data_IF_995407714238
#
_entry.id   IF_995407714238
#
_cell.length_a   1.000
_cell.length_b   1.000
_cell.length_c   1.000
_cell.angle_alpha   90.00
_cell.angle_beta   90.00
_cell.angle_gamma   90.00
#
_symmetry.space_group_name_H-M   'P 1'
#
loop_
_entity.id
_entity.type
_entity.pdbx_description
1 polymer ?
#
# COMPACT_ATOMS: atom_id res chain seq x y z
N UNK A 1 -19.75 5.47 -50.68
CA UNK A 1 -19.82 4.24 -49.60
C UNK A 1 -18.06 4.12 -49.68
N UNK A 2 -17.39 3.38 -48.51
CA UNK A 2 -16.39 3.29 -47.81
C UNK A 2 -14.99 3.96 -47.73
N UNK A 3 -14.79 4.26 -46.80
CA UNK A 3 -13.24 4.21 -46.02
C UNK A 3 -13.37 4.85 -44.58
N UNK A 4 -13.94 3.69 -43.79
CA UNK A 4 -13.80 4.25 -42.44
C UNK A 4 -13.30 2.70 -41.98
N UNK A 5 -12.83 1.33 -42.42
CA UNK A 5 -12.06 0.76 -41.76
C UNK A 5 -10.93 0.45 -41.59
N UNK A 6 -10.02 1.70 -41.91
CA UNK A 6 -8.66 1.48 -41.32
C UNK A 6 -7.84 1.53 -40.13
N UNK A 7 -8.66 3.18 -39.40
CA UNK A 7 -8.67 3.33 -38.51
C UNK A 7 -8.61 2.39 -37.43
N UNK A 8 -10.05 1.50 -37.45
CA UNK A 8 -10.13 0.52 -36.27
C UNK A 8 -9.46 -0.93 -35.71
N UNK A 9 -8.75 -1.12 -36.88
CA UNK A 9 -7.50 -2.17 -37.11
C UNK A 9 -6.37 -1.73 -36.36
N UNK A 10 -5.88 -0.46 -35.73
CA UNK A 10 -4.91 -0.22 -35.12
C UNK A 10 -4.65 -0.10 -33.93
N UNK A 11 -6.09 0.59 -33.46
CA UNK A 11 -5.96 0.91 -32.02
C UNK A 11 -6.52 -0.79 -31.11
N UNK A 12 -7.49 -1.60 -31.60
CA UNK A 12 -7.12 -2.85 -31.35
C UNK A 12 -5.69 -3.78 -31.12
N UNK A 13 -4.66 -3.06 -32.13
CA UNK A 13 -3.33 -3.77 -31.96
C UNK A 13 -2.57 -3.38 -31.00
N UNK A 14 -2.76 -1.37 -30.74
CA UNK A 14 -2.32 -1.17 -29.07
C UNK A 14 -2.96 -1.50 -28.18
N UNK A 15 -4.17 -1.91 -28.12
CA UNK A 15 -4.56 -2.56 -26.97
C UNK A 15 -4.03 -3.78 -25.93
N UNK A 16 -3.90 -4.86 -27.47
CA UNK A 16 -3.35 -5.86 -27.29
C UNK A 16 -1.86 -6.24 -27.03
N UNK A 17 -0.92 -5.32 -27.07
CA UNK A 17 0.38 -5.42 -26.95
C UNK A 17 0.36 -4.45 -25.53
N UNK A 18 -0.24 -3.82 -24.67
CA UNK A 18 0.04 -3.78 -23.62
C UNK A 18 -0.33 -4.65 -22.52
N UNK A 19 -1.20 -5.28 -22.68
CA UNK A 19 -1.30 -6.67 -21.77
C UNK A 19 -0.23 -7.74 -21.87
N UNK A 20 0.59 -7.70 -22.98
CA UNK A 20 1.08 -9.17 -23.16
C UNK A 20 3.10 -8.29 -22.42
N UNK A 21 3.07 -7.67 -22.05
CA UNK A 21 4.31 -6.86 -21.41
C UNK A 21 4.41 -7.41 -19.96
N UNK A 22 3.51 -7.39 -19.07
CA UNK A 22 3.31 -7.98 -17.76
C UNK A 22 3.57 -9.22 -17.48
N UNK A 23 3.54 -10.41 -17.91
CA UNK A 23 3.42 -11.71 -17.48
C UNK A 23 4.58 -12.66 -17.91
N UNK A 24 5.56 -12.45 -17.78
CA UNK A 24 6.55 -13.54 -17.95
C UNK A 24 6.16 -14.77 -16.95
N UNK A 25 5.58 -15.33 -16.77
CA UNK A 25 5.39 -16.38 -16.02
C UNK A 25 6.49 -17.05 -15.59
N UNK A 26 7.13 -17.11 -14.97
CA UNK A 26 8.55 -18.52 -14.82
C UNK A 26 7.57 -19.20 -13.83
N UNK A 27 8.00 -20.39 -14.37
CA UNK A 27 7.62 -21.91 -13.46
C UNK A 27 8.22 -21.87 -12.01
N UNK A 28 9.61 -21.00 -11.85
CA UNK A 28 9.92 -21.01 -10.68
C UNK A 28 9.48 -19.99 -9.04
N UNK A 29 8.58 -18.96 -9.93
CA UNK A 29 7.60 -18.46 -8.72
C UNK A 29 6.42 -18.03 -9.18
N UNK A 30 5.50 -18.80 -8.07
CA UNK A 30 4.31 -18.70 -7.91
C UNK A 30 3.80 -17.42 -7.78
N UNK A 31 4.05 -16.20 -7.13
CA UNK A 31 3.58 -14.87 -7.22
C UNK A 31 5.00 -14.29 -7.09
N UNK A 32 5.42 -13.62 -7.87
CA UNK A 32 6.14 -12.32 -7.76
C UNK A 32 6.43 -11.17 -7.05
N UNK A 33 4.64 -10.88 -6.71
CA UNK A 33 4.19 -9.56 -6.08
C UNK A 33 4.52 -9.68 -4.54
N UNK A 34 4.88 -10.87 -3.98
CA UNK A 34 5.27 -10.86 -2.56
C UNK A 34 6.79 -10.47 -2.21
N UNK A 35 6.96 -10.66 -3.42
CA UNK A 35 8.61 -10.01 -3.50
C UNK A 35 9.26 -8.41 -3.62
N UNK A 36 7.59 -7.53 -3.58
CA UNK A 36 7.74 -5.94 -3.58
C UNK A 36 7.99 -5.70 -2.40
N UNK A 37 8.92 -4.47 -2.03
CA UNK A 37 8.63 -3.71 -1.30
C UNK A 37 7.16 -3.16 -0.66
N UNK A 38 6.43 -2.86 -1.54
CA UNK A 38 5.09 -2.74 -1.49
C UNK A 38 3.97 -3.70 -0.65
N UNK A 39 4.76 -4.86 -1.20
CA UNK A 39 3.76 -6.41 -0.74
C UNK A 39 3.45 -6.17 1.00
N UNK A 40 2.69 -6.30 1.96
CA UNK A 40 2.19 -6.29 3.29
C UNK A 40 1.55 -7.87 3.52
N UNK A 41 2.54 -8.41 4.30
CA UNK A 41 1.66 -9.77 4.42
C UNK A 41 0.46 -9.36 5.87
N UNK A 42 -0.14 -10.49 5.89
CA UNK A 42 -1.27 -10.19 6.90
C UNK A 42 -0.89 -10.60 8.10
N UNK A 43 0.30 -11.45 8.00
CA UNK A 43 0.88 -11.43 9.68
C UNK A 43 2.24 -11.42 9.73
N UNK A 44 2.58 -10.97 10.79
CA UNK A 44 3.88 -10.73 11.11
C UNK A 44 4.62 -11.48 12.12
N UNK A 45 5.23 -12.81 12.09
CA UNK A 45 6.07 -13.45 13.12
C UNK A 45 6.92 -12.99 13.80
N UNK A 46 6.83 -13.09 15.02
CA UNK A 46 7.54 -12.71 16.10
C UNK A 46 7.60 -11.15 16.59
N UNK A 47 6.55 -10.48 16.11
CA UNK A 47 6.11 -9.18 16.42
C UNK A 47 5.28 -8.37 16.97
N UNK A 48 4.33 -9.58 17.50
CA UNK A 48 2.67 -9.41 17.84
C UNK A 48 2.44 -8.36 19.04
N UNK A 49 3.61 -8.69 20.13
CA UNK A 49 3.23 -7.65 21.30
C UNK A 49 4.07 -5.98 20.84
N UNK A 50 4.41 -5.99 19.53
CA UNK A 50 4.77 -4.31 18.88
C UNK A 50 3.57 -3.79 18.22
N UNK A 51 2.67 -4.84 17.35
CA UNK A 51 1.73 -4.70 16.35
C UNK A 51 0.99 -4.18 17.49
N UNK A 52 0.34 -5.22 18.64
CA UNK A 52 -0.52 -4.77 19.91
C UNK A 52 -0.53 -3.50 20.47
N UNK A 53 0.31 -2.98 20.68
CA UNK A 53 1.19 -1.67 21.59
C UNK A 53 0.82 -0.70 20.52
N UNK A 54 0.80 -0.99 19.11
CA UNK A 54 1.02 0.31 18.19
C UNK A 54 -0.66 0.40 17.85
N UNK A 55 -1.39 -0.52 17.75
CA UNK A 55 -2.95 -0.46 17.55
C UNK A 55 -3.76 -0.31 18.91
N UNK A 56 -3.30 -0.70 19.80
CA UNK A 56 -3.76 0.44 21.06
C UNK A 56 -3.77 1.90 21.20
N UNK A 57 -2.88 2.15 21.10
CA UNK A 57 -2.00 3.73 20.66
C UNK A 57 -2.87 4.56 19.60
N UNK A 58 -3.21 3.35 18.42
CA UNK A 58 -3.62 4.04 17.57
C UNK A 58 -5.57 3.90 17.56
N UNK A 59 -5.45 3.29 18.03
CA UNK A 59 -7.27 2.96 18.25
C UNK A 59 -8.16 3.81 18.93
N UNK A 60 -7.36 4.75 19.71
CA UNK A 60 -8.32 6.06 20.30
C UNK A 60 -8.94 6.67 19.24
N UNK A 61 -8.27 6.89 17.80
CA UNK A 61 -8.78 7.55 16.78
C UNK A 61 -10.12 6.92 16.20
N UNK A 62 -10.33 5.75 16.25
CA UNK A 62 -11.63 4.75 16.05
C UNK A 62 -12.92 5.35 16.59
N UNK A 63 -12.62 6.03 17.67
CA UNK A 63 -13.39 6.71 18.71
C UNK A 63 -13.68 8.38 18.67
N UNK A 64 -12.72 8.55 17.35
CA UNK A 64 -12.54 10.34 17.48
C UNK A 64 -11.80 10.95 18.52
N UNK A 65 -10.92 10.56 19.24
CA UNK A 65 -9.89 10.95 19.86
C UNK A 65 -8.39 11.34 19.49
N UNK A 66 -7.84 12.28 19.58
CA UNK A 66 -6.89 12.21 18.80
C UNK A 66 -5.51 11.09 19.54
N UNK A 67 -4.94 9.99 18.60
CA UNK A 67 -4.00 9.07 19.16
C UNK A 67 -2.97 9.62 19.56
N UNK A 68 -2.08 9.07 19.99
CA UNK A 68 -0.53 9.28 20.59
C UNK A 68 0.44 9.25 18.98
N UNK A 69 1.14 10.10 19.02
CA UNK A 69 2.46 10.55 18.43
C UNK A 69 3.68 9.01 18.72
N UNK A 70 3.54 8.74 17.65
CA UNK A 70 4.43 7.27 17.77
C UNK A 70 5.53 7.26 16.79
N UNK A 71 6.85 7.05 17.38
CA UNK A 71 8.34 6.90 16.78
C UNK A 71 8.53 5.63 17.30
N UNK A 72 9.25 5.01 15.88
CA UNK A 72 9.41 4.06 15.75
C UNK A 72 11.07 3.72 15.54
N UNK A 73 11.71 3.20 15.81
CA UNK A 73 13.43 3.64 15.81
C UNK A 73 14.25 1.53 15.50
N UNK A 74 15.13 1.86 15.09
CA UNK A 74 16.09 0.57 14.89
C UNK A 74 17.29 0.37 13.45
N UNK A 75 17.44 -1.17 13.41
CA UNK A 75 18.14 -0.99 12.84
C UNK A 75 17.18 -1.60 11.42
N UNK A 76 18.02 -1.05 9.81
CA UNK A 76 16.86 -1.23 8.55
C UNK A 76 16.76 -2.68 8.55
N UNK A 77 15.61 -3.16 7.38
CA UNK A 77 15.48 -4.71 7.55
C UNK A 77 14.81 -5.26 8.27
N UNK A 78 14.47 -5.18 9.58
CA UNK A 78 13.70 -5.57 10.70
C UNK A 78 12.32 -5.41 10.23
N UNK A 79 11.60 -4.83 9.65
CA UNK A 79 10.38 -5.01 9.31
C UNK A 79 9.64 -4.03 10.04
N UNK A 80 10.19 -2.38 10.87
CA UNK A 80 9.24 -1.51 11.17
C UNK A 80 8.55 -1.06 10.30
N UNK A 81 8.52 -0.74 8.89
CA UNK A 81 7.85 -0.41 7.69
C UNK A 81 6.48 -1.29 7.27
N UNK A 82 6.43 -2.38 7.75
CA UNK A 82 5.81 -3.84 7.23
C UNK A 82 4.75 -3.71 8.54
N UNK A 83 4.96 -3.76 9.61
CA UNK A 83 4.51 -3.66 10.82
C UNK A 83 3.63 -2.50 10.69
N UNK A 84 3.75 -1.54 10.49
CA UNK A 84 2.86 -0.18 10.51
C UNK A 84 1.88 -0.22 9.20
N UNK A 85 2.45 -0.60 8.28
CA UNK A 85 1.16 -0.88 7.12
C UNK A 85 0.53 -1.71 7.26
N UNK A 86 0.70 -2.90 8.10
CA UNK A 86 -0.43 -4.37 8.69
C UNK A 86 -1.30 -3.17 9.14
N UNK A 87 -0.63 -2.67 10.45
CA UNK A 87 -1.69 -1.72 11.73
C UNK A 87 -2.61 -0.64 10.79
N UNK A 88 -1.73 0.07 9.59
CA UNK A 88 -2.77 1.10 8.92
C UNK A 88 -4.03 0.01 8.12
N UNK A 89 -3.54 -1.06 7.73
CA UNK A 89 -4.58 -1.36 6.84
C UNK A 89 -5.50 -2.04 7.84
N UNK A 90 -5.61 -2.62 8.72
CA UNK A 90 -6.06 -3.24 10.01
C UNK A 90 -7.21 -2.14 10.71
N UNK A 91 -6.41 -0.78 11.03
CA UNK A 91 -7.04 0.22 11.25
C UNK A 91 -8.24 1.13 10.29
N UNK A 92 -7.89 1.14 9.26
CA UNK A 92 -9.03 1.04 7.70
C UNK A 92 -9.90 0.15 7.78
N UNK A 93 -9.80 -1.04 7.94
CA UNK A 93 -10.68 -1.53 7.88
C UNK A 93 -11.69 -2.06 8.92
N UNK A 94 -11.10 -1.98 10.44
CA UNK A 94 -11.93 -1.34 11.45
C UNK A 94 -12.66 0.06 11.32
N UNK A 95 -12.23 0.88 10.75
CA UNK A 95 -12.80 2.60 10.84
C UNK A 95 -13.84 2.42 9.31
N UNK A 96 -13.65 1.62 8.75
CA UNK A 96 -15.03 0.80 7.62
C UNK A 96 -15.72 0.22 8.38
N UNK A 97 -15.37 -0.47 9.38
CA UNK A 97 -16.77 -1.38 9.88
C UNK A 97 -17.63 -0.45 10.88
N UNK A 98 -16.69 0.22 11.88
CA UNK A 98 -17.59 0.70 12.70
C UNK A 98 -17.62 2.34 12.50
N UNK A 99 -17.86 2.71 10.94
CA UNK A 99 -18.58 4.24 10.17
C UNK A 99 -17.17 5.13 10.99
N UNK A 100 -15.81 5.30 11.41
CA UNK A 100 -15.41 5.82 12.00
C UNK A 100 -14.74 6.91 10.92
N UNK A 101 -14.94 8.73 11.38
CA UNK A 101 -14.24 9.23 10.09
C UNK A 101 -13.15 9.01 10.36
N UNK A 102 -11.94 8.38 10.00
CA UNK A 102 -10.56 8.34 10.50
C UNK A 102 -10.00 7.85 8.77
N UNK A 103 -9.32 9.33 8.47
CA UNK A 103 -8.54 9.23 7.37
C UNK A 103 -7.03 8.93 7.75
N UNK A 104 -6.29 7.76 6.60
CA UNK A 104 -4.48 7.49 6.78
C UNK A 104 -4.00 7.92 5.80
N UNK A 105 -3.20 8.28 5.84
CA UNK A 105 -2.50 9.23 4.51
C UNK A 105 -0.91 8.01 4.97
N UNK A 106 -0.44 7.65 3.92
CA UNK A 106 1.38 7.24 3.72
C UNK A 106 2.55 7.45 2.81
N UNK A 107 3.08 8.17 3.61
CA UNK A 107 4.26 8.70 3.07
C UNK A 107 5.51 8.50 3.40
N UNK A 108 5.94 7.63 2.09
CA UNK A 108 7.95 7.07 2.19
C UNK A 108 8.37 8.96 1.59
N UNK A 109 9.12 8.96 2.60
CA UNK A 109 10.66 9.92 2.51
C UNK A 109 11.72 9.40 2.09
N UNK A 110 11.69 8.20 1.77
CA UNK A 110 13.20 7.44 0.82
C UNK A 110 12.58 8.01 -0.66
N UNK A 111 11.45 7.81 -0.62
CA UNK A 111 11.05 8.44 -2.55
C UNK A 111 11.30 9.42 -2.80
N UNK A 112 10.16 10.42 -1.53
CA UNK A 112 9.92 11.66 -1.92
C UNK A 112 11.08 12.48 -1.00
N UNK A 113 11.40 12.67 -1.78
CA UNK A 113 12.82 14.16 -1.25
C UNK A 113 12.95 15.09 -0.92
N UNK A 114 11.97 15.71 -1.52
CA UNK A 114 11.47 17.52 -1.13
C UNK A 114 10.49 17.74 0.09
N UNK A 115 10.68 18.77 0.91
CA UNK A 115 9.08 18.97 1.50
C UNK A 115 8.01 19.31 1.10
N UNK A 116 8.36 20.20 0.55
CA UNK A 116 7.04 20.61 -0.93
C UNK A 116 6.32 19.52 -1.50
N UNK A 117 7.14 18.49 -1.82
CA UNK A 117 6.60 17.41 -2.34
C UNK A 117 5.39 16.96 -1.30
N UNK A 118 5.94 16.46 -0.50
CA UNK A 118 5.29 15.73 0.88
C UNK A 118 4.08 16.23 0.97
N UNK A 119 3.84 18.14 1.32
CA UNK A 119 3.00 18.74 1.42
C UNK A 119 1.57 18.77 0.14
N UNK A 120 2.14 18.31 -1.12
CA UNK A 120 1.23 17.96 -1.74
C UNK A 120 0.82 16.41 -1.87
N UNK A 121 1.17 15.96 -1.48
CA UNK A 121 0.57 14.13 -0.74
C UNK A 121 -0.41 14.41 -0.44
N UNK A 122 -0.52 15.13 0.65
CA UNK A 122 -1.78 14.73 1.85
C UNK A 122 -2.90 15.74 1.41
#
# INVERSE_FOLDING_TARGET
MQTWWGRYICLRGILLLQRAVVARESRIFRDRKVFSDDFVPEDLPARQAHVEKVEESLGEALYGEPPVDLFLYGPPGTGKTACIKLVISRLEAAARASGAPVRVDYVNCGRIRSGYSIMTTV
#
